data_IF_054117945563
#
_entry.id   IF_054117945563
#
_cell.length_a   1.000
_cell.length_b   1.000
_cell.length_c   1.000
_cell.angle_alpha   90.00
_cell.angle_beta   90.00
_cell.angle_gamma   90.00
#
_symmetry.space_group_name_H-M   'P 1'
#
loop_
_entity.id
_entity.type
_entity.pdbx_description
1 polymer ?
#
# COMPACT_ATOMS: atom_id res chain seq x y z
N UNK A 1 20.64 8.73 -5.96
CA UNK A 1 20.51 7.31 -5.74
C UNK A 1 21.83 6.18 -6.15
N UNK A 2 21.74 5.39 -5.76
CA UNK A 2 23.20 4.61 -7.14
C UNK A 2 22.35 3.88 -7.70
N UNK A 3 22.85 4.07 -9.16
CA UNK A 3 22.37 3.65 -10.45
C UNK A 3 22.22 2.10 -10.90
N UNK A 4 22.95 1.08 -9.64
CA UNK A 4 22.96 0.07 -9.87
C UNK A 4 21.95 -0.58 -8.95
N UNK A 5 21.37 -0.08 -7.99
CA UNK A 5 20.23 0.11 -7.11
C UNK A 5 18.76 0.28 -7.33
N UNK A 6 17.57 -0.68 -6.76
CA UNK A 6 16.62 -0.34 -7.08
C UNK A 6 16.07 0.09 -5.96
N UNK A 7 16.29 1.10 -6.32
CA UNK A 7 15.98 2.59 -4.94
C UNK A 7 14.39 2.64 -5.49
N UNK A 8 13.94 2.65 -4.25
CA UNK A 8 11.93 3.01 -4.18
C UNK A 8 12.17 4.44 -2.94
N UNK A 9 11.55 5.09 -3.29
CA UNK A 9 10.91 6.19 -2.29
C UNK A 9 9.23 6.12 -2.33
N UNK A 10 9.10 6.09 -1.08
CA UNK A 10 7.98 5.99 -0.82
C UNK A 10 7.58 7.44 0.50
N UNK A 11 6.38 8.56 0.40
CA UNK A 11 6.14 9.50 1.15
C UNK A 11 4.88 9.26 1.89
N UNK A 12 4.74 9.22 3.10
CA UNK A 12 3.59 8.68 3.72
C UNK A 12 3.36 9.70 3.84
N UNK A 13 1.60 9.71 3.56
CA UNK A 13 0.32 10.58 4.67
C UNK A 13 -0.39 9.98 4.85
N UNK A 14 -1.21 10.63 6.11
CA UNK A 14 -2.13 9.83 7.05
C UNK A 14 -3.28 10.45 6.85
N UNK A 15 -4.70 10.01 7.70
CA UNK A 15 -5.98 10.88 7.65
C UNK A 15 -5.92 11.51 8.89
N UNK A 16 -5.28 10.71 9.88
CA UNK A 16 -5.26 10.85 11.42
C UNK A 16 -3.60 10.51 11.76
N UNK A 17 -3.42 11.62 13.07
CA UNK A 17 -2.12 10.51 13.64
C UNK A 17 -2.23 9.44 14.27
N UNK A 18 -3.08 8.87 14.46
CA UNK A 18 -3.68 7.56 15.19
C UNK A 18 -2.96 6.52 13.89
N UNK A 19 -3.60 7.16 12.55
CA UNK A 19 -3.56 5.73 11.30
C UNK A 19 -2.12 6.35 10.67
N UNK A 20 -1.47 6.88 11.44
CA UNK A 20 0.15 6.66 10.94
C UNK A 20 0.44 5.27 10.66
N UNK A 21 1.81 4.88 9.98
CA UNK A 21 2.12 3.73 9.85
C UNK A 21 3.43 3.77 10.74
N UNK A 22 3.27 2.21 11.91
CA UNK A 22 3.60 2.40 13.26
C UNK A 22 5.61 2.28 12.54
N UNK A 23 6.19 2.55 13.56
CA UNK A 23 7.87 2.69 13.07
C UNK A 23 8.49 0.71 12.91
N UNK A 24 7.09 -0.16 14.00
CA UNK A 24 7.48 -1.55 13.84
C UNK A 24 7.00 -1.63 12.23
N UNK A 25 5.75 -0.86 11.49
CA UNK A 25 5.09 -1.60 10.15
C UNK A 25 6.19 -0.94 9.34
N UNK A 26 7.24 -0.07 9.67
CA UNK A 26 7.90 0.75 8.49
C UNK A 26 9.49 -0.14 8.40
N UNK A 27 9.71 -0.98 9.70
CA UNK A 27 10.89 -1.50 9.99
C UNK A 27 10.73 -2.88 9.13
N UNK A 28 9.40 -3.44 9.39
CA UNK A 28 8.86 -4.96 8.83
C UNK A 28 9.31 -4.70 7.38
N UNK A 29 8.79 -3.54 6.94
CA UNK A 29 8.68 -3.55 5.39
C UNK A 29 10.04 -3.68 4.56
N UNK A 30 10.42 -2.94 5.09
CA UNK A 30 12.04 -1.97 4.68
C UNK A 30 13.25 -3.35 5.12
N UNK A 31 12.82 -4.24 6.01
CA UNK A 31 13.80 -5.19 6.15
C UNK A 31 13.16 -6.36 4.90
N UNK A 32 12.32 -6.36 4.49
CA UNK A 32 11.77 -7.49 3.11
C UNK A 32 12.28 -6.81 2.28
N UNK A 33 12.47 -5.73 1.47
CA UNK A 33 12.84 -4.92 0.52
C UNK A 33 14.45 -5.11 0.68
N UNK A 34 14.96 -4.94 1.98
CA UNK A 34 16.40 -5.01 2.09
C UNK A 34 17.13 -6.64 1.77
N UNK A 35 16.33 -7.54 2.36
CA UNK A 35 16.70 -9.19 1.92
C UNK A 35 16.26 -9.61 0.67
N UNK A 36 15.94 -8.60 -0.69
CA UNK A 36 15.68 -8.48 -2.01
C UNK A 36 16.27 -7.57 -2.53
N UNK A 37 17.42 -7.28 -1.95
CA UNK A 37 18.51 -6.22 -2.48
C UNK A 37 17.49 -5.08 -3.06
N UNK A 38 16.57 -4.78 -2.55
CA UNK A 38 15.78 -3.26 -2.93
C UNK A 38 15.97 -2.12 -2.13
N UNK A 39 16.79 -0.77 -2.36
CA UNK A 39 16.80 0.05 -1.32
C UNK A 39 15.50 0.70 -1.35
N UNK A 40 14.75 0.95 0.02
CA UNK A 40 12.75 0.97 -0.13
C UNK A 40 13.33 2.15 1.29
N UNK A 41 12.88 2.99 1.02
CA UNK A 41 12.51 4.40 1.69
C UNK A 41 11.37 4.77 1.96
N UNK A 42 10.52 4.76 2.76
CA UNK A 42 9.37 4.91 3.66
C UNK A 42 9.54 6.23 4.75
N UNK A 43 9.22 7.33 3.98
CA UNK A 43 9.62 8.55 4.41
C UNK A 43 7.96 8.83 5.81
N UNK A 44 8.14 8.94 6.82
CA UNK A 44 7.18 9.45 7.88
C UNK A 44 7.36 11.14 7.87
N UNK A 45 6.82 10.88 9.09
CA UNK A 45 6.57 12.64 9.53
C UNK A 45 8.36 13.24 10.42
N UNK A 46 8.71 12.14 10.50
CA UNK A 46 10.25 12.00 11.25
C UNK A 46 11.76 12.01 10.53
N UNK A 47 10.86 12.01 9.21
CA UNK A 47 11.97 11.63 8.03
C UNK A 47 12.19 13.30 7.59
N UNK A 48 13.63 13.40 8.26
CA UNK A 48 14.35 14.36 7.40
C UNK A 48 14.75 14.71 6.22
N UNK A 49 13.85 14.25 4.90
CA UNK A 49 14.34 14.63 3.72
C UNK A 49 13.78 15.84 2.61
N UNK A 50 15.19 16.85 2.26
CA UNK A 50 14.62 17.92 1.79
C UNK A 50 13.50 16.92 0.38
N UNK A 51 12.25 18.17 0.39
CA UNK A 51 11.25 17.67 -0.99
C UNK A 51 10.51 16.77 -0.87
N UNK A 52 10.45 16.20 0.17
CA UNK A 52 9.56 15.30 1.02
C UNK A 52 8.68 15.67 2.14
N UNK A 53 7.45 15.78 2.67
CA UNK A 53 6.34 16.48 3.49
C UNK A 53 5.61 15.61 4.27
N UNK A 54 6.16 14.19 4.26
CA UNK A 54 4.94 13.72 4.88
C UNK A 54 4.26 13.56 6.19
N UNK A 55 3.51 13.16 6.70
CA UNK A 55 2.65 13.55 7.64
C UNK A 55 0.97 13.64 7.37
N UNK A 56 0.03 14.34 8.33
CA UNK A 56 -1.59 14.42 8.09
C UNK A 56 -1.86 15.00 6.94
N UNK A 57 -2.59 14.21 5.69
CA UNK A 57 -3.03 14.89 4.83
C UNK A 57 -4.68 15.77 5.18
N UNK A 58 -4.44 16.78 3.95
CA UNK A 58 -4.99 17.70 4.26
C UNK A 58 -6.38 17.96 2.55
N UNK A 59 -7.17 18.06 2.57
CA UNK A 59 -7.93 18.28 1.40
C UNK A 59 -8.55 20.09 1.11
N UNK A 60 -8.90 20.04 -0.21
CA UNK A 60 -9.34 21.22 -0.78
C UNK A 60 -10.97 20.96 -0.52
N UNK A 61 -11.84 21.92 0.50
CA UNK A 61 -13.33 21.95 0.61
C UNK A 61 -13.33 22.39 -1.10
N UNK A 62 -14.72 22.40 -0.89
CA UNK A 62 -15.73 23.49 -2.64
C UNK A 62 -15.56 24.85 -2.28
N UNK A 63 -14.84 25.46 -0.82
CA UNK A 63 -14.19 26.77 -0.89
C UNK A 63 -12.67 26.58 -1.40
N UNK A 64 -12.16 26.01 -1.22
CA UNK A 64 -10.29 25.87 -1.73
C UNK A 64 -10.15 25.78 0.17
N UNK A 65 -10.59 25.88 1.21
CA UNK A 65 -10.00 26.08 2.34
C UNK A 65 -9.38 24.24 2.63
N UNK A 66 -8.25 24.40 3.26
CA UNK A 66 -7.58 23.26 3.89
C UNK A 66 -8.26 22.80 4.53
N UNK A 67 -9.07 21.34 4.67
CA UNK A 67 -9.75 20.58 5.36
C UNK A 67 -9.05 19.49 6.24
N UNK A 68 -8.76 19.16 7.06
CA UNK A 68 -8.65 17.81 7.46
C UNK A 68 -9.68 16.37 7.80
N UNK A 69 -9.69 15.54 6.75
CA UNK A 69 -10.56 14.42 6.75
C UNK A 69 -11.50 14.52 7.74
N UNK A 70 -12.70 14.29 8.12
CA UNK A 70 -13.39 14.13 9.06
C UNK A 70 -13.21 12.22 9.14
N UNK A 71 -13.45 11.96 10.65
CA UNK A 71 -13.20 10.52 11.19
C UNK A 71 -14.49 9.55 10.28
N UNK A 72 -13.71 8.15 9.96
CA UNK A 72 -14.42 7.46 8.52
C UNK A 72 -14.77 8.38 7.42
N UNK A 73 -14.40 9.20 7.03
CA UNK A 73 -14.46 9.63 5.58
C UNK A 73 -13.00 8.70 4.75
N UNK A 74 -13.96 8.08 3.78
CA UNK A 74 -13.01 7.77 2.72
C UNK A 74 -12.03 8.49 1.91
N UNK A 75 -10.76 7.56 1.57
CA UNK A 75 -10.27 8.50 0.66
C UNK A 75 -9.81 7.79 -0.41
N UNK A 76 -10.46 8.24 -1.40
CA UNK A 76 -10.83 8.05 -2.83
C UNK A 76 -9.08 8.05 -3.91
N UNK A 77 -8.67 7.13 -4.45
CA UNK A 77 -7.55 7.41 -5.24
C UNK A 77 -7.22 8.58 -6.44
N UNK A 78 -8.47 8.74 -6.68
CA UNK A 78 -8.33 10.39 -7.41
C UNK A 78 -8.34 11.47 -6.65
N UNK A 79 -8.38 11.30 -5.34
CA UNK A 79 -8.07 12.71 -4.18
C UNK A 79 -6.66 12.67 -3.56
N UNK A 80 -5.90 11.31 -4.33
CA UNK A 80 -4.51 11.39 -3.91
C UNK A 80 -3.53 12.49 -5.20
N UNK A 81 -3.73 12.24 -5.88
CA UNK A 81 -3.42 12.71 -7.14
C UNK A 81 -3.45 14.60 -7.01
N UNK A 82 -4.21 15.79 -6.33
CA UNK A 82 -4.36 16.98 -6.07
C UNK A 82 -3.56 17.48 -4.93
N UNK A 83 -3.37 16.26 -3.69
CA UNK A 83 -2.84 16.54 -2.44
C UNK A 83 -1.20 16.22 -2.54
N UNK A 84 -1.03 15.27 -3.56
CA UNK A 84 0.25 15.03 -3.61
C UNK A 84 1.66 16.41 -3.74
N UNK A 85 1.43 17.18 -4.54
CA UNK A 85 2.36 18.58 -4.43
C UNK A 85 2.50 18.99 -3.30
N UNK A 86 1.88 19.10 -2.30
CA UNK A 86 1.80 19.10 -0.80
C UNK A 86 2.88 18.26 -0.25
N UNK A 87 2.90 17.61 -0.41
CA UNK A 87 3.99 16.33 0.12
C UNK A 87 5.16 15.56 -0.41
N UNK A 88 4.85 16.26 -1.80
CA UNK A 88 6.19 15.80 -2.34
C UNK A 88 6.09 16.76 -3.27
N UNK A 89 7.80 17.42 -3.57
CA UNK A 89 8.36 18.35 -4.67
C UNK A 89 8.33 18.26 -5.94
N UNK A 90 8.05 19.05 -6.79
CA UNK A 90 7.86 18.63 -8.61
C UNK A 90 8.99 18.22 -8.80
N UNK A 91 9.99 18.23 -8.70
CA UNK A 91 11.19 17.64 -9.06
C UNK A 91 12.10 15.95 -8.43
N UNK A 92 10.95 15.48 -7.16
CA UNK A 92 11.20 14.94 -6.95
C UNK A 92 10.08 13.35 -7.39
N UNK A 93 9.07 14.04 -7.44
CA UNK A 93 7.50 13.90 -7.86
C UNK A 93 7.85 12.47 -9.00
N UNK A 94 8.44 12.27 -9.93
CA UNK A 94 8.33 11.47 -11.02
C UNK A 94 9.05 9.76 -9.94
N UNK A 95 9.83 10.11 -9.16
CA UNK A 95 10.89 8.70 -8.47
C UNK A 95 9.74 8.57 -7.03
N UNK A 96 8.71 9.58 -6.68
CA UNK A 96 8.27 8.96 -4.85
C UNK A 96 6.66 8.61 -5.55
N UNK A 97 6.40 7.52 -4.41
CA UNK A 97 4.91 6.80 -4.47
C UNK A 97 4.48 7.83 -3.23
N UNK A 98 3.22 7.96 -3.42
CA UNK A 98 2.45 8.62 -2.19
C UNK A 98 1.48 7.43 -1.73
N UNK A 99 1.78 7.13 -0.40
CA UNK A 99 1.18 6.14 0.31
C UNK A 99 -0.10 6.74 1.19
N UNK A 100 -1.08 6.78 1.35
CA UNK A 100 -1.70 7.09 2.21
C UNK A 100 -2.68 5.90 2.97
N UNK A 101 -2.06 5.97 5.19
CA UNK A 101 -3.01 5.56 5.49
C UNK A 101 -4.32 5.71 5.91
N UNK A 102 -5.33 5.37 5.74
CA UNK A 102 -6.75 6.29 5.68
C UNK A 102 -7.42 5.66 6.65
N UNK A 103 -8.48 5.85 7.45
CA UNK A 103 -9.83 5.04 8.06
C UNK A 103 -9.93 4.45 6.95
N UNK A 104 -10.73 5.11 5.81
CA UNK A 104 -11.33 4.21 4.63
C UNK A 104 -10.59 4.48 3.70
N UNK A 105 -10.87 3.65 2.70
CA UNK A 105 -10.10 3.91 1.46
C UNK A 105 -11.29 3.82 0.11
N UNK A 106 -12.56 3.92 0.55
CA UNK A 106 -13.66 4.43 0.06
C UNK A 106 -14.98 4.40 1.12
N UNK A 107 -16.31 5.00 0.88
CA UNK A 107 -17.28 5.23 1.24
C UNK A 107 -18.44 4.04 1.04
N UNK A 108 -18.25 2.87 0.04
CA UNK A 108 -19.14 2.14 -0.25
C UNK A 108 -18.77 0.99 -0.52
N UNK A 109 -17.41 0.26 -0.49
CA UNK A 109 -16.72 -1.02 -0.71
C UNK A 109 -15.97 -1.01 1.12
N UNK A 110 -16.16 -2.31 1.61
CA UNK A 110 -14.96 -2.60 2.70
C UNK A 110 -13.44 -3.20 1.89
N UNK A 111 -12.93 -1.84 0.91
CA UNK A 111 -11.74 -2.41 0.21
C UNK A 111 -10.29 -2.49 1.35
N UNK A 112 -9.26 -3.17 1.98
CA UNK A 112 -8.25 -2.93 2.56
C UNK A 112 -7.23 -2.15 1.84
N UNK A 113 -6.85 -1.91 0.52
CA UNK A 113 -6.53 -1.03 -0.14
C UNK A 113 -6.73 -1.03 -1.43
N UNK A 114 -6.26 0.14 -2.02
CA UNK A 114 -6.78 0.53 -3.49
C UNK A 114 -5.17 0.96 -4.08
N UNK A 115 -4.63 0.80 -4.85
CA UNK A 115 -3.43 1.18 -5.96
C UNK A 115 -3.76 1.66 -7.12
N UNK A 116 -3.00 2.74 -7.57
CA UNK A 116 -2.99 2.82 -9.21
C UNK A 116 -1.84 2.53 -10.10
N UNK A 117 -2.63 1.51 -10.66
CA UNK A 117 -1.31 0.78 -11.84
C UNK A 117 -1.88 1.15 -13.17
N UNK A 118 -0.85 1.76 -14.53
CA UNK A 118 0.24 2.36 -14.07
C UNK A 118 0.08 3.48 -13.01
N UNK A 119 1.13 4.00 -12.30
CA UNK A 119 0.87 5.22 -11.22
C UNK A 119 1.39 4.97 -10.24
N UNK A 120 1.58 6.11 -9.49
CA UNK A 120 2.30 6.38 -8.07
C UNK A 120 1.50 6.60 -6.84
N UNK A 121 0.29 6.17 -6.77
CA UNK A 121 -0.60 6.71 -5.68
C UNK A 121 -0.98 5.01 -5.02
N UNK A 122 -1.04 5.30 -3.77
CA UNK A 122 -2.23 4.02 -3.38
C UNK A 122 -2.52 4.63 -1.66
N UNK A 123 -3.61 4.09 -1.22
CA UNK A 123 -4.28 4.30 -0.05
C UNK A 123 -4.43 3.00 0.45
N UNK A 124 -4.44 2.69 1.39
CA UNK A 124 -4.35 1.99 2.31
C UNK A 124 -5.55 2.30 3.38
N UNK A 125 -6.49 1.02 4.23
CA UNK A 125 -6.55 1.20 5.32
C UNK A 125 -5.63 0.87 6.38
N UNK A 126 -5.80 2.09 7.22
CA UNK A 126 -4.58 1.74 8.69
C UNK A 126 -4.63 1.28 9.81
N UNK A 127 -6.40 0.48 9.53
CA UNK A 127 -6.77 -0.62 10.71
C UNK A 127 -7.38 -1.58 10.08
N UNK A 128 -7.35 -2.97 11.38
CA UNK A 128 -8.44 -3.41 10.65
C UNK A 128 -9.64 -3.18 11.77
N UNK A 129 -11.21 -3.15 11.20
CA UNK A 129 -12.62 -3.33 11.89
C UNK A 129 -12.35 -3.39 13.55
N UNK A 130 -12.74 -2.13 13.91
CA UNK A 130 -12.35 -2.47 15.89
C UNK A 130 -11.61 -2.77 16.77
N UNK A 131 -10.54 -3.54 15.98
CA UNK A 131 -9.44 -3.86 16.13
C UNK A 131 -7.52 -2.77 16.36
N UNK A 132 -8.41 -2.31 15.49
CA UNK A 132 -7.02 -1.10 15.46
C UNK A 132 -6.09 -1.68 14.55
N UNK A 133 -5.14 -0.75 14.32
CA UNK A 133 -3.84 -0.94 13.20
C UNK A 133 -2.83 -1.61 13.11
N UNK A 134 -2.52 -2.63 14.22
CA UNK A 134 -2.01 -3.97 13.72
C UNK A 134 -2.59 -4.58 15.04
N UNK A 135 -3.68 -4.99 14.87
CA UNK A 135 -4.72 -6.25 15.64
C UNK A 135 -3.49 -7.56 16.22
N UNK A 136 -3.17 -7.52 17.30
CA UNK A 136 -2.16 -9.17 18.04
C UNK A 136 -0.87 -9.40 17.41
N UNK A 137 -0.58 -7.92 16.56
CA UNK A 137 0.99 -7.99 15.84
C UNK A 137 0.87 -8.78 14.53
N UNK A 138 -0.19 -8.61 14.20
CA UNK A 138 -0.77 -9.68 12.84
C UNK A 138 0.08 -8.85 11.52
N UNK A 139 1.16 -7.74 12.09
CA UNK A 139 1.27 -7.12 10.54
C UNK A 139 0.12 -6.30 9.51
N UNK A 140 -0.83 -6.05 9.88
CA UNK A 140 -1.99 -5.34 9.19
C UNK A 140 -1.41 -4.72 8.32
N UNK A 141 -0.87 -3.00 8.71
CA UNK A 141 -0.74 -2.41 8.30
C UNK A 141 0.36 -2.41 7.10
N UNK A 142 1.45 -3.55 7.46
CA UNK A 142 2.80 -3.94 6.28
C UNK A 142 2.11 -4.19 5.38
N UNK A 143 1.36 -5.96 5.93
CA UNK A 143 0.90 -6.34 4.53
C UNK A 143 -0.34 -5.48 3.54
N UNK A 144 -0.91 -4.50 4.19
CA UNK A 144 -1.85 -4.29 3.59
C UNK A 144 -0.93 -3.02 2.16
N UNK A 145 0.10 -2.44 3.02
CA UNK A 145 1.18 -1.42 2.15
C UNK A 145 2.05 -2.62 1.29
N UNK A 146 2.90 -3.19 1.54
CA UNK A 146 3.34 -4.37 0.60
C UNK A 146 2.52 -4.79 -0.74
N UNK A 147 0.90 -5.11 -0.44
CA UNK A 147 -0.29 -5.33 -1.52
C UNK A 147 -0.09 -4.32 -2.51
N UNK A 148 -0.30 -3.34 -2.05
CA UNK A 148 -0.91 -1.95 -2.74
C UNK A 148 0.52 -1.80 -3.22
N UNK A 149 1.84 -1.80 -2.80
CA UNK A 149 2.82 -1.25 -3.40
C UNK A 149 2.87 -2.36 -4.46
N UNK A 150 2.86 -3.21 -4.31
CA UNK A 150 3.12 -4.87 -5.03
C UNK A 150 2.44 -4.57 -6.65
N UNK A 151 1.22 -3.88 -6.31
CA UNK A 151 0.52 -3.50 -7.41
C UNK A 151 1.14 -2.28 -7.90
N UNK A 152 1.46 -0.98 -7.34
CA UNK A 152 2.06 -0.06 -7.98
C UNK A 152 3.04 -0.87 -8.89
N UNK A 153 3.68 -1.64 -8.55
CA UNK A 153 4.93 -2.36 -9.52
C UNK A 153 4.62 -3.10 -10.36
N UNK A 154 3.18 -3.15 -10.46
CA UNK A 154 2.93 -4.05 -11.54
C UNK A 154 2.47 -5.85 -11.34
N UNK A 155 2.54 -5.71 -9.99
CA UNK A 155 2.10 -6.96 -9.96
C UNK A 155 0.92 -7.50 -9.63
N UNK A 156 0.72 -8.79 -9.90
CA UNK A 156 -0.94 -8.98 -9.97
C UNK A 156 -1.04 -9.93 -8.67
N UNK A 157 -2.38 -10.12 -8.34
CA UNK A 157 -2.52 -11.27 -7.63
C UNK A 157 -2.64 -12.49 -7.55
N UNK A 158 -2.01 -13.76 -7.28
CA UNK A 158 -1.47 -14.81 -7.64
C UNK A 158 -1.90 -15.26 -8.55
N UNK A 159 -3.59 -15.57 -7.80
CA UNK A 159 -4.25 -15.97 -9.36
C UNK A 159 -4.28 -15.39 -10.42
N UNK A 160 -4.48 -14.59 -10.59
CA UNK A 160 -5.12 -13.63 -12.03
C UNK A 160 -3.00 -13.33 -12.08
N UNK A 161 -2.19 -13.87 -12.07
CA UNK A 161 -1.06 -13.91 -12.26
C UNK A 161 -0.64 -14.51 -13.64
N UNK A 162 -1.02 -14.68 -14.60
CA UNK A 162 -0.66 -15.19 -15.97
C UNK A 162 -0.29 -14.25 -17.17
N UNK A 163 -0.29 -14.54 -18.16
CA UNK A 163 0.65 -13.76 -19.44
C UNK A 163 -0.36 -12.20 -19.62
N UNK A 164 -1.62 -12.31 -19.04
CA UNK A 164 -2.21 -10.97 -18.95
C UNK A 164 -1.66 -9.94 -18.00
N UNK A 165 -0.88 -10.44 -16.88
CA UNK A 165 -0.24 -9.69 -15.64
C UNK A 165 0.65 -8.39 -16.24
N UNK A 166 0.84 -7.15 -15.95
CA UNK A 166 1.51 -6.55 -16.62
C UNK A 166 2.97 -6.46 -16.72
N UNK A 167 3.61 -7.19 -15.67
CA UNK A 167 4.76 -7.76 -15.20
C UNK A 167 5.31 -9.24 -15.47
N UNK A 168 4.10 -9.56 -16.42
CA UNK A 168 4.47 -11.51 -16.84
C UNK A 168 3.59 -12.51 -15.69
N UNK A 169 3.22 -13.22 -16.14
CA UNK A 169 3.02 -14.69 -15.61
C UNK A 169 3.71 -14.81 -14.45
N UNK A 170 3.53 -15.88 -13.62
CA UNK A 170 4.53 -16.59 -12.32
C UNK A 170 4.03 -18.33 -12.52
N UNK A 171 4.99 -19.19 -12.56
CA UNK A 171 4.46 -19.98 -12.64
C UNK A 171 3.51 -20.86 -12.00
N UNK A 172 2.72 -21.80 -11.92
CA UNK A 172 1.38 -22.53 -11.41
C UNK A 172 1.65 -22.41 -10.04
N UNK A 173 2.89 -23.05 -9.89
CA UNK A 173 3.30 -23.72 -8.03
C UNK A 173 3.21 -22.46 -7.49
N UNK A 174 3.82 -21.08 -7.81
CA UNK A 174 3.64 -20.30 -7.03
C UNK A 174 1.83 -19.33 -7.11
N UNK A 175 1.56 -19.78 -8.12
CA UNK A 175 -0.15 -18.91 -8.35
C UNK A 175 -1.29 -19.28 -6.88
N UNK A 176 -0.96 -19.50 -5.71
CA UNK A 176 -1.41 -19.43 -4.68
C UNK A 176 -2.03 -18.09 -4.23
N UNK A 177 -2.65 -17.67 -3.47
CA UNK A 177 -3.00 -16.49 -2.47
C UNK A 177 -2.59 -16.46 -1.26
N UNK A 178 -2.57 -17.63 -0.53
CA UNK A 178 -1.72 -18.03 0.80
C UNK A 178 -0.35 -18.33 0.77
N UNK A 179 0.31 -18.11 0.07
CA UNK A 179 1.65 -17.86 -0.13
C UNK A 179 2.56 -16.45 -0.26
N UNK A 180 1.76 -15.47 -0.34
CA UNK A 180 2.07 -14.14 -0.89
C UNK A 180 1.50 -13.10 -0.16
N UNK A 181 1.64 -11.76 -0.12
CA UNK A 181 1.02 -10.61 0.82
C UNK A 181 0.62 -10.44 -0.43
N UNK A 182 0.65 -10.95 -1.69
CA UNK A 182 0.07 -9.90 -3.13
C UNK A 182 -1.66 -11.54 -3.29
N UNK A 183 -2.15 -12.15 -2.08
CA UNK A 183 -3.01 -12.99 -2.37
C UNK A 183 -4.24 -12.04 -1.98
N UNK A 184 -5.50 -12.21 -2.15
CA UNK A 184 -6.35 -11.33 -1.98
C UNK A 184 -7.54 -12.44 -0.83
N UNK A 185 -8.23 -11.61 -0.01
CA UNK A 185 -9.20 -12.60 0.44
C UNK A 185 -10.77 -12.85 -0.11
N UNK A 186 -10.57 -12.31 -1.48
CA UNK A 186 -11.39 -13.16 -2.70
C UNK A 186 -11.04 -14.30 -2.63
N UNK A 187 -9.70 -15.14 -2.66
CA UNK A 187 -9.70 -16.23 -2.81
C UNK A 187 -9.96 -16.81 -2.03
N UNK A 188 -10.61 -16.76 -0.43
CA UNK A 188 -10.58 -17.22 0.99
C UNK A 188 -12.70 -17.08 0.84
N UNK A 189 -13.28 -16.72 -0.40
CA UNK A 189 -14.85 -16.81 -0.35
C UNK A 189 -14.91 -15.34 0.17
N UNK A 190 -14.02 -14.26 0.11
CA UNK A 190 -14.24 -12.47 0.69
C UNK A 190 -14.53 -12.36 1.93
N UNK A 191 -14.31 -10.99 2.32
CA UNK A 191 -14.29 -10.84 3.75
C UNK A 191 -15.53 -10.80 4.28
N UNK A 192 -16.95 -10.74 3.58
CA UNK A 192 -17.75 -11.06 4.60
C UNK A 192 -18.97 -11.73 4.28
N UNK A 193 -19.65 -12.52 4.47
CA UNK A 193 -20.72 -13.68 4.55
C UNK A 193 -21.94 -13.26 4.82
N UNK A 194 -22.36 -11.65 3.36
CA UNK A 194 -23.70 -10.96 3.71
C UNK A 194 -22.87 -9.78 4.81
N UNK A 195 -23.52 -9.44 5.88
CA UNK A 195 -23.35 -9.02 7.22
C UNK A 195 -22.42 -8.95 7.61
N UNK A 196 -22.05 -10.73 7.89
CA UNK A 196 -20.79 -10.93 8.99
C UNK A 196 -19.83 -11.08 8.51
N UNK A 197 -18.55 -10.56 8.88
CA UNK A 197 -17.18 -11.26 8.74
C UNK A 197 -16.79 -12.48 8.67
N UNK A 198 -16.60 -12.74 7.42
CA UNK A 198 -15.82 -13.85 7.07
C UNK A 198 -14.24 -14.19 8.12
N UNK A 199 -14.67 -14.48 8.83
CA UNK A 199 -13.61 -14.85 10.08
C UNK A 199 -12.31 -15.91 9.80
N UNK A 200 -12.83 -16.95 8.47
CA UNK A 200 -11.68 -17.67 7.94
C UNK A 200 -11.06 -16.71 6.69
N UNK A 201 -11.85 -16.00 5.91
CA UNK A 201 -10.99 -15.48 4.81
C UNK A 201 -10.06 -14.26 5.70
N UNK A 202 -10.62 -14.04 6.79
CA UNK A 202 -9.91 -12.73 7.86
C UNK A 202 -8.93 -13.38 8.50
N UNK A 203 -8.56 -14.70 8.55
CA UNK A 203 -7.36 -15.40 9.31
C UNK A 203 -6.77 -15.45 8.06
N UNK A 204 -7.09 -15.70 7.16
CA UNK A 204 -6.02 -16.49 5.78
C UNK A 204 -5.10 -15.23 5.48
N UNK A 205 -6.09 -13.96 5.13
CA UNK A 205 -5.35 -13.01 4.70
C UNK A 205 -4.19 -12.49 5.74
N UNK A 206 -4.48 -12.81 7.40
CA UNK A 206 -3.98 -12.59 8.32
C UNK A 206 -2.97 -13.33 8.44
N UNK A 207 -3.15 -14.75 8.07
CA UNK A 207 -1.62 -15.91 7.89
C UNK A 207 -0.62 -15.47 6.93
N UNK A 208 -1.00 -14.63 5.68
CA UNK A 208 0.06 -14.77 4.68
C UNK A 208 1.34 -14.39 5.35
N UNK A 209 2.49 -14.73 4.33
CA UNK A 209 3.18 -13.75 4.62
C UNK A 209 3.61 -12.68 4.47
N UNK A 210 4.66 -11.62 5.08
CA UNK A 210 4.75 -10.68 4.71
C UNK A 210 6.29 -10.31 3.91
N UNK A 211 5.27 -10.90 2.34
CA UNK A 211 6.46 -11.77 1.40
C UNK A 211 6.34 -11.74 0.04
N UNK A 212 6.84 -11.30 -1.22
CA UNK A 212 5.95 -11.57 -2.03
C UNK A 212 6.76 -12.82 -2.85
N UNK A 213 5.62 -13.86 -3.66
CA UNK A 213 6.82 -15.09 -4.14
C UNK A 213 8.06 -14.89 -5.01
N UNK A 214 8.71 -15.71 -4.79
CA UNK A 214 10.06 -16.00 -5.74
C UNK A 214 9.97 -14.60 -7.23
N UNK A 215 8.96 -15.52 -7.84
CA UNK A 215 9.18 -15.02 -9.17
C UNK A 215 8.16 -13.91 -9.04
N UNK A 216 7.15 -13.31 -8.02
CA UNK A 216 7.09 -11.91 -8.21
C UNK A 216 7.94 -10.55 -8.11
N UNK A 217 9.04 -10.89 -6.86
CA UNK A 217 10.18 -10.69 -6.60
C UNK A 217 10.83 -10.18 -8.04
N UNK A 218 11.25 -11.28 -8.72
CA UNK A 218 11.97 -10.79 -9.97
C UNK A 218 10.88 -10.22 -11.01
N UNK A 219 9.90 -9.76 -11.28
CA UNK A 219 8.56 -9.51 -12.02
C UNK A 219 8.72 -8.08 -11.40
N UNK A 220 8.79 -7.39 -10.36
CA UNK A 220 9.19 -6.06 -9.84
C UNK A 220 9.51 -5.55 -11.11
N UNK A 221 8.63 -4.23 -11.47
CA UNK A 221 8.97 -3.03 -12.50
C UNK A 221 8.85 -1.56 -11.46
N UNK A 222 9.87 -1.18 -11.05
CA UNK A 222 10.00 0.16 -10.21
C UNK A 222 10.29 1.37 -11.16
N UNK A 223 10.46 0.86 -12.72
CA UNK A 223 10.55 1.45 -14.18
C UNK A 223 9.21 2.07 -14.42
N UNK A 224 8.32 1.15 -14.66
CA UNK A 224 6.96 1.51 -14.93
C UNK A 224 6.08 2.97 -13.85
N UNK A 225 6.60 2.85 -12.88
CA UNK A 225 6.27 3.51 -11.86
C UNK A 225 6.83 5.25 -12.13
N UNK A 226 7.57 5.31 -13.13
CA UNK A 226 8.29 6.46 -13.27
C UNK A 226 7.56 7.13 -14.52
N UNK A 227 6.49 6.86 -15.51
CA UNK A 227 5.93 6.95 -16.51
C UNK A 227 4.80 8.06 -15.59
#
# INVERSE_FOLDING_TARGET
GDPHKKDIVVCIGYTAPKWALTKRTIERITTVFLGRDFNLLLADEDSDMPGLDPGQIVFADASGNLVIPAENRGVQLNEVGPIRPRHIADYFDPFTHMLVAADNTNTQNADFGIAQFPGRNLVIRSHFFALGPDPFGTEYQAKDAMHELGHNFGLCHPNASDDSCPTGAIPTSERNGASSCMGSPADDGGLFNGILPNVTAITNAFSRPLDYSPTQWTNIDVASSRQ
#
